data_IF_311854404833
#
_entry.id   IF_311854404833
#
_cell.length_a   1.000
_cell.length_b   1.000
_cell.length_c   1.000
_cell.angle_alpha   90.00
_cell.angle_beta   90.00
_cell.angle_gamma   90.00
#
_symmetry.space_group_name_H-M   'P 1'
#
loop_
_entity.id
_entity.type
_entity.pdbx_description
1 polymer ?
#
# COMPACT_ATOMS: atom_id res chain seq x y z
N UNK A 1 -1.23 17.99 0.80
CA UNK A 1 0.96 18.65 1.14
C UNK A 1 1.34 16.94 1.51
N UNK A 2 2.80 16.83 0.96
CA UNK A 2 2.89 15.49 1.15
C UNK A 2 4.31 15.41 2.08
N UNK A 3 4.94 14.11 2.47
CA UNK A 3 5.74 14.37 3.91
C UNK A 3 6.45 13.41 3.48
N UNK A 4 7.94 12.75 3.64
CA UNK A 4 8.39 11.30 3.54
C UNK A 4 9.85 11.22 4.06
N UNK A 5 9.56 10.14 5.08
CA UNK A 5 11.04 10.25 5.50
C UNK A 5 11.46 8.49 5.05
N UNK A 6 13.13 8.49 4.82
CA UNK A 6 13.46 6.98 4.75
C UNK A 6 14.97 7.07 5.28
N UNK A 7 15.15 6.22 6.22
CA UNK A 7 16.11 6.23 7.28
C UNK A 7 16.94 4.81 7.51
N UNK A 8 18.14 5.05 7.18
CA UNK A 8 19.15 3.77 7.45
C UNK A 8 19.19 3.40 9.20
N UNK A 9 18.44 2.15 9.55
CA UNK A 9 18.21 2.05 10.78
C UNK A 9 19.63 1.15 11.46
N UNK A 10 19.85 0.25 10.69
CA UNK A 10 21.19 -0.39 10.63
C UNK A 10 22.01 -0.74 9.53
N UNK A 11 23.56 -1.13 10.60
CA UNK A 11 24.56 -1.10 8.85
C UNK A 11 24.78 -2.66 9.49
N UNK A 12 25.23 -3.35 8.23
CA UNK A 12 25.59 -4.89 8.61
C UNK A 12 26.73 -4.83 8.64
N UNK A 13 27.74 -5.45 9.60
CA UNK A 13 29.02 -5.10 10.16
C UNK A 13 30.57 -4.38 9.53
N UNK A 14 30.28 -5.00 7.90
CA UNK A 14 31.49 -5.23 7.15
C UNK A 14 30.86 -4.10 6.25
N UNK A 15 29.80 -3.77 5.37
CA UNK A 15 29.13 -3.18 4.30
C UNK A 15 28.01 -2.21 5.03
N UNK A 16 28.28 -1.03 4.46
CA UNK A 16 27.59 0.40 4.68
C UNK A 16 25.94 0.03 3.78
N UNK A 17 26.65 -1.26 2.44
CA UNK A 17 24.68 -1.16 1.64
C UNK A 17 23.93 -2.36 2.62
N UNK A 18 24.15 -2.60 3.22
CA UNK A 18 23.65 -3.88 3.74
C UNK A 18 23.06 -3.39 4.94
N UNK A 19 21.77 -3.52 5.44
CA UNK A 19 20.99 -3.47 6.74
C UNK A 19 19.70 -3.28 7.24
N UNK A 20 18.45 -3.02 7.81
CA UNK A 20 17.34 -2.55 8.06
C UNK A 20 17.31 -0.82 7.63
N UNK A 21 16.23 -0.86 6.74
CA UNK A 21 15.90 0.81 6.26
C UNK A 21 14.41 0.44 6.81
N UNK A 22 14.13 2.00 7.06
CA UNK A 22 12.57 2.48 7.41
C UNK A 22 12.40 3.54 6.20
N UNK A 23 11.22 3.17 6.00
CA UNK A 23 10.32 4.92 5.57
C UNK A 23 9.01 5.07 5.78
N UNK A 24 8.77 5.88 5.92
CA UNK A 24 7.48 6.35 6.14
C UNK A 24 6.85 7.64 4.82
N UNK A 25 6.02 7.49 4.44
CA UNK A 25 5.27 8.61 3.90
C UNK A 25 3.93 9.12 4.22
N UNK A 26 3.36 10.67 4.22
CA UNK A 26 1.95 10.84 4.18
C UNK A 26 1.75 12.01 3.32
N UNK A 27 0.53 12.12 2.87
CA UNK A 27 -0.13 12.55 1.98
C UNK A 27 -1.77 13.15 2.52
N UNK A 28 -1.66 14.34 2.37
CA UNK A 28 -2.79 14.95 2.82
C UNK A 28 -3.29 15.82 1.46
N UNK A 29 -4.47 15.59 1.39
CA UNK A 29 -5.32 16.24 0.04
C UNK A 29 -6.88 16.92 0.55
N UNK A 30 -7.31 18.32 0.00
CA UNK A 30 -8.72 18.38 0.49
C UNK A 30 -10.01 17.65 -0.22
N UNK A 31 -10.51 17.30 1.39
CA UNK A 31 -11.57 16.59 1.11
C UNK A 31 -12.61 16.90 -0.03
N UNK A 32 -12.93 18.59 -0.81
CA UNK A 32 -13.55 18.88 -1.00
C UNK A 32 -13.21 18.67 -2.45
N UNK A 33 -12.21 18.41 -3.19
CA UNK A 33 -11.88 18.35 -4.65
C UNK A 33 -11.27 17.02 -4.54
N UNK A 34 -10.51 16.08 -3.59
CA UNK A 34 -9.76 14.52 -3.56
C UNK A 34 -11.24 13.82 -2.96
N UNK A 35 -10.73 12.61 -3.71
CA UNK A 35 -11.48 11.38 -3.39
C UNK A 35 -10.42 10.54 -1.98
N UNK A 36 -9.73 10.59 -2.08
CA UNK A 36 -8.35 10.60 -1.04
C UNK A 36 -8.03 11.51 -0.33
N UNK A 37 -8.48 11.30 1.01
CA UNK A 37 -8.08 12.56 1.70
C UNK A 37 -6.31 12.34 2.45
N UNK A 38 -6.36 11.61 2.91
CA UNK A 38 -5.22 11.20 3.72
C UNK A 38 -4.48 9.62 3.14
N UNK A 39 -3.36 9.62 3.19
CA UNK A 39 -2.78 8.55 2.91
C UNK A 39 -1.27 8.47 3.72
N UNK A 40 -1.30 7.34 4.20
CA UNK A 40 0.17 7.33 5.22
C UNK A 40 0.64 5.94 4.82
N UNK A 41 2.27 5.70 4.48
CA UNK A 41 2.80 4.49 3.81
C UNK A 41 3.83 4.28 4.94
N UNK A 42 3.68 3.44 5.40
CA UNK A 42 5.06 2.86 6.15
C UNK A 42 5.97 1.18 5.84
N UNK A 43 7.16 1.33 5.00
CA UNK A 43 7.61 0.53 5.21
C UNK A 43 8.82 -0.20 5.85
N UNK A 44 9.37 -1.40 6.08
CA UNK A 44 10.54 -1.96 6.58
C UNK A 44 11.27 -2.53 5.24
N UNK A 45 12.32 -2.37 4.72
CA UNK A 45 13.21 -3.41 4.21
C UNK A 45 14.21 -3.68 4.72
N UNK A 46 15.01 -5.21 4.34
CA UNK A 46 16.36 -5.24 5.02
C UNK A 46 17.09 -5.83 3.77
N UNK A 47 18.32 -5.32 3.39
CA UNK A 47 19.36 -5.70 2.11
C UNK A 47 20.16 -6.33 2.51
N UNK A 48 20.66 -7.54 2.12
CA UNK A 48 21.51 -8.71 2.03
C UNK A 48 20.98 -9.34 3.54
N UNK A 49 20.01 -10.06 3.56
CA UNK A 49 19.65 -11.01 4.95
C UNK A 49 20.68 -11.67 4.97
N UNK A 50 21.19 -12.46 3.74
CA UNK A 50 22.16 -13.67 4.04
C UNK A 50 22.90 -13.05 3.22
N UNK A 51 24.73 -13.54 3.71
CA UNK A 51 25.68 -13.56 3.29
C UNK A 51 26.00 -13.96 1.94
N UNK A 52 25.62 -15.02 1.57
CA UNK A 52 25.24 -15.32 0.28
C UNK A 52 24.45 -15.28 -0.90
N UNK A 53 23.58 -13.85 -0.41
CA UNK A 53 22.86 -12.88 -1.19
C UNK A 53 22.91 -11.47 -0.82
N UNK A 54 24.16 -10.72 -1.05
CA UNK A 54 24.31 -9.62 -0.41
C UNK A 54 23.17 -8.46 -0.82
N UNK A 55 22.89 -8.80 -2.27
CA UNK A 55 21.86 -7.74 -3.34
C UNK A 55 20.50 -8.20 -2.61
N UNK A 56 19.89 -8.94 -2.51
CA UNK A 56 18.90 -9.63 -2.39
C UNK A 56 18.06 -8.80 -1.21
N UNK A 57 16.40 -7.72 -1.06
CA UNK A 57 16.13 -7.83 -0.31
C UNK A 57 14.45 -8.03 -0.28
N UNK A 58 14.64 -7.79 1.39
CA UNK A 58 12.72 -8.14 1.95
C UNK A 58 12.76 -7.15 2.17
N UNK A 59 11.50 -6.90 2.09
CA UNK A 59 10.23 -5.62 2.14
C UNK A 59 8.96 -6.35 2.88
N UNK A 60 8.38 -5.46 3.74
CA UNK A 60 7.18 -5.29 4.40
C UNK A 60 6.94 -4.07 4.42
N UNK A 61 5.44 -3.47 3.71
CA UNK A 61 5.18 -2.35 3.83
C UNK A 61 3.45 -2.21 4.31
N UNK A 62 3.15 -1.31 4.79
CA UNK A 62 1.61 -0.91 5.24
C UNK A 62 1.11 0.60 4.80
N UNK A 63 0.00 0.29 4.29
CA UNK A 63 -0.49 1.77 3.64
C UNK A 63 -1.93 1.81 4.34
N UNK A 64 -2.52 2.91 4.52
CA UNK A 64 -3.68 3.06 5.11
C UNK A 64 -4.19 4.22 4.46
N UNK A 65 -5.10 4.28 3.59
CA UNK A 65 -6.11 4.92 3.07
C UNK A 65 -7.05 5.47 3.83
N UNK A 66 -7.30 6.71 4.12
CA UNK A 66 -8.88 7.30 4.27
C UNK A 66 -8.98 8.14 3.28
N UNK A 67 -10.66 7.60 2.65
CA UNK A 67 -11.23 8.75 1.80
C UNK A 67 -12.18 9.86 2.61
N UNK A 68 -12.68 10.64 1.17
CA UNK A 68 -13.54 11.75 1.65
C UNK A 68 -14.44 11.63 2.54
N UNK A 69 -14.55 12.31 3.81
CA UNK A 69 -15.80 12.43 4.24
C UNK A 69 -17.25 12.79 4.03
N UNK A 70 -17.03 14.03 3.08
CA UNK A 70 -17.37 14.95 2.14
C UNK A 70 -18.23 14.18 1.07
N UNK A 71 -17.36 13.20 0.07
CA UNK A 71 -18.18 12.17 -0.73
C UNK A 71 -19.09 11.04 -0.24
N UNK A 72 -18.41 10.20 0.95
CA UNK A 72 -19.48 9.64 1.92
C UNK A 72 -20.58 10.14 2.25
N UNK A 73 -20.73 11.33 2.50
CA UNK A 73 -21.89 12.10 2.65
C UNK A 73 -22.74 12.15 1.80
N UNK A 74 -22.43 12.78 0.52
CA UNK A 74 -22.84 13.07 -0.59
C UNK A 74 -23.38 11.72 -1.20
N UNK A 75 -22.69 10.81 -1.25
CA UNK A 75 -23.39 8.86 -1.54
C UNK A 75 -24.22 8.71 -0.32
N UNK A 76 -24.44 9.16 0.58
CA UNK A 76 -25.27 8.68 1.90
C UNK A 76 -26.55 9.57 1.23
N UNK A 77 -26.41 10.53 1.26
CA UNK A 77 -27.90 11.82 0.78
C UNK A 77 -28.41 11.09 -0.76
N UNK A 78 -27.63 10.97 -1.49
CA UNK A 78 -28.11 10.13 -2.83
C UNK A 78 -28.49 9.14 -2.71
N UNK A 79 -28.37 7.96 -2.36
CA UNK A 79 -28.92 6.65 -1.67
C UNK A 79 -30.37 7.06 -1.38
N UNK A 80 -30.59 8.20 -0.28
CA UNK A 80 -31.43 8.35 0.64
C UNK A 80 -32.92 8.78 -0.30
N UNK A 81 -32.34 10.14 -1.08
CA UNK A 81 -32.82 10.20 -2.17
C UNK A 81 -33.86 9.11 -3.61
N UNK A 82 -32.96 7.97 -3.69
CA UNK A 82 -33.23 7.61 -4.34
C UNK A 82 -34.00 6.07 -3.43
N UNK A 83 -34.07 6.22 -2.49
CA UNK A 83 -34.95 5.17 -1.47
C UNK A 83 -34.34 3.95 -1.58
N UNK A 84 -32.96 3.90 -2.06
CA UNK A 84 -31.93 2.76 -2.18
C UNK A 84 -31.33 2.13 -0.88
N UNK A 85 -31.94 1.26 -0.04
CA UNK A 85 -31.07 0.88 1.13
C UNK A 85 -29.81 -0.49 0.95
N UNK A 86 -30.60 -1.15 -0.09
CA UNK A 86 -29.76 -2.34 -0.18
C UNK A 86 -28.64 -2.31 -0.96
N UNK A 87 -27.39 -3.31 -0.39
CA UNK A 87 -26.22 -2.44 -0.88
C UNK A 87 -25.77 -3.99 -2.56
N UNK A 88 -26.84 -4.65 -2.35
CA UNK A 88 -26.94 -5.39 -3.56
C UNK A 88 -27.66 -4.98 -4.89
N UNK A 89 -28.42 -3.98 -4.32
CA UNK A 89 -29.00 -2.98 -5.75
C UNK A 89 -27.75 -2.47 -6.82
N UNK A 90 -28.35 -2.09 -7.87
CA UNK A 90 -27.30 -1.84 -8.84
C UNK A 90 -27.33 -0.58 -8.49
N UNK A 91 -28.44 0.25 -8.03
CA UNK A 91 -28.55 1.96 -8.20
C UNK A 91 -28.12 2.33 -6.52
N UNK A 92 -27.51 1.18 -5.98
CA UNK A 92 -26.78 1.90 -4.46
C UNK A 92 -25.46 2.05 -4.84
N UNK A 93 -25.09 3.75 -4.35
CA UNK A 93 -23.97 3.90 -4.38
C UNK A 93 -22.94 3.29 -3.13
N UNK A 94 -21.78 2.58 -3.37
CA UNK A 94 -21.21 2.28 -2.29
C UNK A 94 -20.55 3.04 -1.26
N UNK A 95 -20.74 3.17 -0.07
CA UNK A 95 -20.06 4.46 0.52
C UNK A 95 -18.93 4.32 0.96
N UNK A 96 -17.59 5.22 0.44
CA UNK A 96 -16.21 4.75 1.15
C UNK A 96 -16.10 5.58 2.71
N UNK A 97 -15.11 4.79 2.99
CA UNK A 97 -14.47 4.46 4.69
C UNK A 97 -13.13 4.81 4.53
N UNK A 98 -12.34 3.98 4.95
CA UNK A 98 -11.16 3.63 4.98
C UNK A 98 -10.75 2.24 4.54
N UNK A 99 -9.76 2.41 3.37
CA UNK A 99 -8.74 0.79 3.27
C UNK A 99 -7.16 0.89 3.54
N UNK A 100 -6.60 -0.54 4.33
CA UNK A 100 -5.77 -1.05 4.85
C UNK A 100 -5.16 -1.70 3.71
N UNK A 101 -3.77 -1.43 3.03
CA UNK A 101 -3.41 -2.54 2.11
C UNK A 101 -1.62 -2.63 2.85
N UNK A 102 -1.57 -4.38 3.15
CA UNK A 102 -0.22 -4.75 3.48
C UNK A 102 0.56 -5.43 2.34
N UNK A 103 1.56 -5.42 2.27
CA UNK A 103 2.75 -5.59 1.38
C UNK A 103 4.00 -6.92 1.85
N UNK A 104 4.08 -7.72 1.92
CA UNK A 104 5.19 -8.66 1.97
C UNK A 104 5.93 -8.80 0.57
N UNK A 105 7.53 -8.51 0.39
CA UNK A 105 8.27 -9.31 -0.90
C UNK A 105 9.34 -9.83 -0.61
N UNK A 106 10.04 -10.28 -1.90
CA UNK A 106 11.44 -10.90 -1.25
C UNK A 106 11.58 -10.65 -2.65
N UNK A 107 12.76 -9.35 -2.72
CA UNK A 107 13.28 -9.23 -4.12
C UNK A 107 14.71 -10.15 -4.46
N UNK A 108 14.56 -11.13 -5.46
CA UNK A 108 15.91 -12.14 -6.02
C UNK A 108 16.45 -11.04 -7.40
N UNK A 109 18.12 -10.89 -6.80
CA UNK A 109 18.65 -10.63 -7.71
C UNK A 109 20.01 -11.42 -8.46
N UNK A 110 19.39 -13.12 -9.18
CA UNK A 110 20.54 -13.42 -9.54
C UNK A 110 22.20 -13.08 -10.31
N UNK A 111 21.78 -12.32 -11.26
CA UNK A 111 22.54 -11.93 -12.08
C UNK A 111 22.41 -10.17 -12.28
N UNK A 112 23.40 -9.09 -12.25
CA UNK A 112 23.09 -7.84 -12.33
C UNK A 112 22.09 -7.08 -13.39
N UNK A 113 21.88 -7.99 -14.08
CA UNK A 113 20.85 -7.42 -15.35
C UNK A 113 19.28 -7.84 -15.09
N UNK A 114 19.16 -8.62 -14.22
CA UNK A 114 17.64 -9.40 -13.54
C UNK A 114 17.46 -9.41 -12.02
N UNK A 115 16.18 -8.77 -11.62
CA UNK A 115 15.79 -8.73 -10.37
C UNK A 115 14.07 -9.50 -10.66
N UNK A 116 13.92 -10.68 -9.43
CA UNK A 116 12.77 -11.02 -9.37
C UNK A 116 11.85 -10.50 -8.11
N UNK A 117 10.82 -10.58 -8.28
CA UNK A 117 10.11 -9.83 -6.96
C UNK A 117 8.81 -10.61 -6.40
N UNK A 118 8.68 -11.82 -5.88
CA UNK A 118 7.96 -12.52 -5.84
C UNK A 118 7.28 -11.54 -4.37
N UNK A 119 5.97 -11.65 -4.44
CA UNK A 119 5.10 -10.76 -2.85
C UNK A 119 3.79 -11.00 -3.00
N UNK A 120 2.99 -11.15 -1.53
CA UNK A 120 2.15 -11.04 -1.52
C UNK A 120 1.20 -9.85 -0.66
N UNK A 121 0.39 -9.37 -1.28
CA UNK A 121 -0.59 -8.83 -0.72
C UNK A 121 -1.81 -8.77 0.17
N UNK A 122 -2.05 -8.47 1.12
CA UNK A 122 -3.41 -8.36 1.60
C UNK A 122 -4.17 -7.19 1.61
N UNK A 123 -5.13 -6.80 1.38
CA UNK A 123 -6.10 -5.78 1.26
C UNK A 123 -7.34 -5.93 2.21
N UNK A 124 -7.36 -4.91 2.44
CA UNK A 124 -8.65 -4.83 3.60
C UNK A 124 -9.94 -3.56 3.02
N UNK A 125 -10.66 -3.87 3.02
CA UNK A 125 -11.33 -2.86 2.76
C UNK A 125 -11.56 -2.03 1.09
N UNK A 126 -11.50 -2.80 0.13
CA UNK A 126 -10.24 -2.41 -1.29
C UNK A 126 -11.50 -1.36 -1.76
N UNK A 127 -10.62 -0.15 -1.88
CA UNK A 127 -11.40 0.83 -2.53
C UNK A 127 -12.33 1.71 -1.44
N UNK A 128 -12.02 1.72 0.09
CA UNK A 128 -12.81 1.97 0.83
C UNK A 128 -13.93 1.46 1.05
N UNK A 129 -14.45 0.61 0.32
CA UNK A 129 -16.27 -0.07 0.96
C UNK A 129 -15.79 -0.83 1.76
N UNK A 130 -16.79 -0.84 3.05
CA UNK A 130 -17.08 -1.55 3.89
C UNK A 130 -17.24 -2.93 3.61
N UNK A 131 -18.22 -2.88 2.37
CA UNK A 131 -18.86 -4.36 2.06
C UNK A 131 -18.14 -5.61 1.34
N UNK A 132 -16.70 -4.74 0.65
CA UNK A 132 -15.92 -5.30 0.13
C UNK A 132 -15.28 -6.36 0.62
N UNK A 133 -15.41 -7.57 0.88
CA UNK A 133 -14.53 -8.62 1.02
C UNK A 133 -13.00 -8.33 0.78
N UNK A 134 -12.43 -8.68 1.89
CA UNK A 134 -11.11 -8.95 2.13
C UNK A 134 -10.28 -9.73 1.20
N UNK A 135 -8.83 -8.96 0.41
CA UNK A 135 -8.35 -10.30 -0.74
C UNK A 135 -6.95 -10.05 -0.07
N UNK A 136 -6.31 -11.53 -0.91
CA UNK A 136 -4.86 -11.72 -0.55
C UNK A 136 -4.90 -11.92 -2.42
N UNK A 137 -3.61 -11.08 -2.57
CA UNK A 137 -3.07 -11.04 -3.82
C UNK A 137 -1.35 -11.41 -3.85
N UNK A 138 -1.10 -12.70 -5.07
CA UNK A 138 -0.23 -12.64 -5.20
C UNK A 138 0.37 -11.90 -6.05
N UNK A 139 1.55 -11.27 -6.14
CA UNK A 139 2.23 -10.58 -7.11
C UNK A 139 3.46 -11.51 -7.63
N UNK A 140 3.94 -11.09 -8.99
CA UNK A 140 5.55 -11.12 -9.09
C UNK A 140 5.67 -9.88 -10.12
N UNK A 141 6.61 -9.37 -9.68
CA UNK A 141 7.47 -8.15 -10.39
C UNK A 141 8.83 -8.89 -10.93
N UNK A 142 9.13 -8.11 -12.29
CA UNK A 142 10.51 -8.50 -12.64
C UNK A 142 10.98 -7.21 -13.99
N UNK A 143 12.34 -6.78 -13.13
CA UNK A 143 12.88 -6.22 -13.60
C UNK A 143 13.92 -6.41 -14.75
N UNK A 144 14.02 -5.82 -15.85
CA UNK A 144 15.67 -6.08 -17.00
C UNK A 144 16.44 -4.91 -17.21
N UNK A 145 17.08 -5.13 -17.00
CA UNK A 145 18.37 -4.16 -17.18
C UNK A 145 19.05 -4.63 -18.33
N UNK A 146 19.10 -3.42 -19.64
CA UNK A 146 20.33 -3.39 -20.90
C UNK A 146 21.48 -2.45 -20.89
#
# INVERSE_FOLDING_TARGET
>A
MYAGLNQQLTQHQDDPNRGLSTSFSMSLADQSTNYMHQVYAASLRYRGLFDARPEDWIGFGLTWIDMSSQYARNQRYMNSLSGVSDYNDPAYRPVPGHSLNGEFYYRFRPVPWLELQPGIQYWHHPGGVSRTQDAWVTELKTVVSF
#
